data_IF_792784262684
#
_entry.id   IF_792784262684
#
_cell.length_a   1.000
_cell.length_b   1.000
_cell.length_c   1.000
_cell.angle_alpha   90.00
_cell.angle_beta   90.00
_cell.angle_gamma   90.00
#
_symmetry.space_group_name_H-M   'P 1'
#
loop_
_entity.id
_entity.type
_entity.pdbx_description
1 polymer ?
#
# COMPACT_ATOMS: atom_id res chain seq x y z
N UNK A 1 5.24 24.36 -3.04
CA UNK A 1 4.76 24.28 -1.75
C UNK A 1 4.95 22.86 -0.99
N UNK A 2 5.84 22.79 0.29
CA UNK A 2 6.44 21.34 0.50
C UNK A 2 5.09 20.42 1.31
N UNK A 3 4.99 19.46 0.78
CA UNK A 3 3.94 18.52 2.09
C UNK A 3 4.63 17.72 3.05
N UNK A 4 4.76 17.09 4.22
CA UNK A 4 5.30 16.00 4.81
C UNK A 4 4.26 14.94 4.97
N UNK A 5 5.15 13.84 5.02
CA UNK A 5 4.27 12.56 4.98
C UNK A 5 4.94 11.58 6.19
N UNK A 6 4.85 10.75 6.91
CA UNK A 6 5.25 9.74 7.77
C UNK A 6 5.39 8.60 7.23
N UNK A 7 6.55 7.80 6.96
CA UNK A 7 6.56 6.97 6.42
C UNK A 7 7.60 5.54 6.70
N UNK A 8 7.00 4.78 7.79
CA UNK A 8 7.32 3.67 8.40
C UNK A 8 7.25 2.77 7.18
N UNK A 9 8.73 1.77 6.99
CA UNK A 9 8.71 1.49 6.00
C UNK A 9 7.94 0.15 5.34
N UNK A 10 7.35 -0.95 6.41
CA UNK A 10 6.72 -2.02 5.98
C UNK A 10 6.03 -2.70 7.52
N UNK A 11 4.75 -3.08 7.53
CA UNK A 11 4.24 -4.22 8.61
C UNK A 11 5.38 -5.35 9.13
N UNK A 12 6.32 -5.51 8.66
CA UNK A 12 7.58 -6.60 9.04
C UNK A 12 8.80 -6.22 9.44
N UNK A 13 8.93 -4.71 9.12
CA UNK A 13 10.12 -4.10 9.07
C UNK A 13 9.82 -3.16 10.51
N UNK A 14 8.85 -3.18 11.32
CA UNK A 14 8.92 -2.38 12.64
C UNK A 14 7.86 -2.46 13.51
N UNK A 15 7.98 -2.23 14.65
CA UNK A 15 7.17 -2.49 15.65
C UNK A 15 5.67 -1.64 15.39
N UNK A 16 4.83 -2.31 16.35
CA UNK A 16 3.33 -2.06 15.87
C UNK A 16 3.13 -0.71 16.64
N UNK A 17 4.37 -0.85 18.02
CA UNK A 17 4.00 0.68 18.33
C UNK A 17 4.11 1.75 17.78
N UNK A 18 5.10 1.66 17.20
CA UNK A 18 6.13 3.12 15.69
C UNK A 18 4.66 3.10 15.23
N UNK A 19 4.39 2.28 14.63
CA UNK A 19 2.92 2.08 13.55
C UNK A 19 1.63 2.69 14.56
N UNK A 20 1.19 2.40 15.72
CA UNK A 20 0.46 3.30 16.22
C UNK A 20 0.32 4.95 16.51
N UNK A 21 1.74 5.01 17.04
CA UNK A 21 2.35 6.13 17.41
C UNK A 21 2.58 7.00 16.01
N UNK A 22 3.07 7.17 14.69
CA UNK A 22 2.58 7.15 13.37
C UNK A 22 1.03 7.71 12.92
N UNK A 23 0.07 7.00 13.02
CA UNK A 23 -1.42 7.20 13.16
C UNK A 23 -1.87 8.25 13.96
N UNK A 24 -1.29 8.60 15.10
CA UNK A 24 -1.79 9.23 16.02
C UNK A 24 -1.16 10.50 15.92
N UNK A 25 0.20 10.60 15.43
CA UNK A 25 1.02 12.05 14.97
C UNK A 25 0.61 12.27 13.87
N UNK A 26 0.14 11.46 12.99
CA UNK A 26 -0.51 11.92 11.56
C UNK A 26 -1.60 12.75 11.65
N UNK A 27 -2.65 12.24 12.65
CA UNK A 27 -3.67 12.84 13.18
C UNK A 27 -3.39 14.13 13.58
N UNK A 28 -2.93 13.97 14.74
CA UNK A 28 -2.20 15.39 15.63
C UNK A 28 -2.01 16.24 14.72
N UNK A 29 -1.15 15.74 13.70
CA UNK A 29 -0.32 17.24 12.46
C UNK A 29 -1.37 17.16 11.51
N UNK A 30 -2.38 16.85 11.12
CA UNK A 30 -2.78 16.42 10.17
C UNK A 30 -2.24 16.76 8.73
N UNK A 31 -1.36 15.38 8.68
CA UNK A 31 -0.16 14.76 8.01
C UNK A 31 -0.57 13.54 7.53
N UNK A 32 0.04 13.49 5.97
CA UNK A 32 -0.47 11.74 5.29
C UNK A 32 0.46 10.83 6.22
N UNK A 33 0.05 9.70 6.06
CA UNK A 33 0.31 8.43 6.32
C UNK A 33 0.93 7.32 5.14
N UNK A 34 2.47 6.61 4.50
CA UNK A 34 2.36 5.94 3.86
C UNK A 34 3.28 4.61 4.43
N UNK A 35 3.29 3.90 3.83
CA UNK A 35 3.94 2.02 3.60
C UNK A 35 3.95 1.19 2.85
N UNK A 36 4.53 0.12 2.48
CA UNK A 36 4.29 -0.77 1.51
C UNK A 36 3.27 -1.76 2.75
N UNK A 37 2.33 -2.19 1.46
CA UNK A 37 1.53 -3.45 1.96
C UNK A 37 1.31 -4.63 0.95
N UNK A 38 0.94 -5.71 1.54
CA UNK A 38 0.67 -6.69 1.22
C UNK A 38 1.36 -7.30 -0.40
N UNK A 39 2.71 -6.93 -0.35
CA UNK A 39 3.22 -6.87 -1.45
C UNK A 39 3.73 -8.55 -2.11
N UNK A 40 3.49 -9.45 -1.33
CA UNK A 40 4.11 -10.79 -1.33
C UNK A 40 3.38 -11.28 -0.61
N UNK A 41 3.52 -12.71 -0.98
CA UNK A 41 2.53 -13.93 -0.24
C UNK A 41 3.57 -13.97 1.11
N UNK A 42 4.72 -14.32 1.33
CA UNK A 42 5.73 -14.15 2.64
C UNK A 42 4.97 -13.32 3.23
N UNK A 43 4.70 -11.71 2.84
CA UNK A 43 4.38 -10.78 3.98
C UNK A 43 2.96 -11.37 4.18
N UNK A 44 1.98 -11.93 4.18
CA UNK A 44 0.88 -12.34 3.92
C UNK A 44 0.99 -13.10 5.13
N UNK A 45 2.12 -14.09 4.85
CA UNK A 45 2.38 -15.06 6.14
C UNK A 45 2.59 -14.92 7.24
N UNK A 46 3.99 -14.43 6.90
CA UNK A 46 4.37 -13.30 8.34
C UNK A 46 3.60 -12.67 8.80
N UNK A 47 2.68 -11.77 8.96
CA UNK A 47 1.63 -11.03 9.36
C UNK A 47 0.65 -11.84 10.03
N UNK A 48 0.32 -12.95 9.72
CA UNK A 48 -0.64 -14.11 9.75
C UNK A 48 -0.39 -15.06 11.07
N UNK A 49 1.04 -14.95 11.09
CA UNK A 49 2.50 -15.91 11.72
C UNK A 49 2.58 -15.35 13.02
N UNK A 50 2.83 -13.82 12.93
CA UNK A 50 3.07 -12.61 13.77
C UNK A 50 2.21 -12.15 14.83
N UNK A 51 1.28 -11.72 14.26
CA UNK A 51 0.18 -11.07 14.16
C UNK A 51 -1.39 -11.70 14.48
N UNK A 52 -1.38 -13.14 13.67
CA UNK A 52 -2.66 -13.38 13.90
C UNK A 52 -3.94 -13.22 12.74
N UNK A 53 -3.55 -11.95 11.89
CA UNK A 53 -4.06 -10.93 11.28
C UNK A 53 -3.45 -10.89 10.21
N UNK A 54 -4.28 -10.94 9.02
CA UNK A 54 -3.62 -10.62 7.31
C UNK A 54 -2.86 -8.81 7.28
N UNK A 55 -2.47 -8.53 6.62
CA UNK A 55 -1.61 -7.10 6.59
C UNK A 55 -2.65 -5.84 6.79
N UNK A 56 -3.71 -6.16 5.78
CA UNK A 56 -4.94 -4.85 6.26
C UNK A 56 -5.51 -4.73 7.58
N UNK A 57 -5.75 -6.04 7.97
CA UNK A 57 -6.35 -6.17 9.02
C UNK A 57 -5.21 -6.10 10.58
N UNK A 58 -4.08 -5.83 10.63
CA UNK A 58 -3.39 -5.42 11.51
C UNK A 58 -3.13 -3.84 11.32
N UNK A 59 -2.56 -3.64 10.02
CA UNK A 59 -2.96 -2.20 9.74
C UNK A 59 -4.30 -1.21 10.52
N UNK A 60 -5.21 -2.01 9.70
CA UNK A 60 -6.43 -1.42 11.09
C UNK A 60 -6.49 -1.49 12.53
N UNK A 61 -5.83 -2.70 12.82
CA UNK A 61 -5.78 -2.67 14.45
C UNK A 61 -4.72 -1.57 14.87
N UNK A 62 -3.72 -0.81 13.88
CA UNK A 62 -3.02 0.12 14.93
C UNK A 62 -3.33 1.21 14.12
N UNK A 63 -4.67 1.24 13.70
CA UNK A 63 -5.56 2.53 13.33
C UNK A 63 -5.02 3.73 12.22
N UNK A 64 -4.66 2.51 11.36
CA UNK A 64 -4.00 3.25 9.42
C UNK A 64 -5.44 3.50 9.07
N UNK A 65 -6.41 3.05 8.84
CA UNK A 65 -7.38 3.19 7.92
C UNK A 65 -8.02 4.18 8.46
N UNK A 66 -8.09 4.52 9.56
CA UNK A 66 -9.45 5.68 10.60
C UNK A 66 -9.54 7.03 9.73
N UNK A 67 -7.99 7.28 9.39
CA UNK A 67 -8.82 9.24 9.31
C UNK A 67 -8.37 9.39 7.73
N UNK A 68 -8.35 7.99 6.19
CA UNK A 68 -8.42 8.29 5.06
C UNK A 68 -7.55 9.43 4.44
N UNK A 69 -6.49 9.32 5.14
CA UNK A 69 -5.14 9.98 4.79
C UNK A 69 -4.15 8.84 4.59
N UNK A 70 -3.84 7.58 4.85
CA UNK A 70 -3.22 6.62 4.24
C UNK A 70 -3.39 6.02 2.82
N UNK A 71 -1.97 5.99 2.54
CA UNK A 71 -2.07 5.14 0.95
C UNK A 71 -1.13 3.75 1.17
N UNK A 72 -0.77 2.93 0.26
CA UNK A 72 -0.36 1.58 0.47
C UNK A 72 0.02 1.03 -0.92
N UNK A 73 1.78 1.17 -0.94
CA UNK A 73 2.68 0.90 -2.35
C UNK A 73 2.37 -1.28 -2.42
N UNK A 74 2.14 -1.36 -3.84
CA UNK A 74 1.94 -2.55 -4.38
C UNK A 74 0.48 -3.00 -4.10
N UNK A 75 0.11 -3.37 -2.48
CA UNK A 75 -1.16 -3.58 -2.88
C UNK A 75 -1.59 -5.33 -3.32
N UNK A 76 -0.62 -6.16 -3.80
CA UNK A 76 -0.87 -7.31 -4.75
C UNK A 76 -1.79 -8.23 -4.28
N UNK A 77 -1.78 -8.44 -2.76
CA UNK A 77 -2.55 -9.28 -2.13
C UNK A 77 -3.96 -9.21 -1.15
N UNK A 78 -4.32 -7.70 -1.71
CA UNK A 78 -5.39 -7.26 -1.04
C UNK A 78 -7.08 -8.29 -1.73
N UNK A 79 -7.73 -8.40 -0.96
CA UNK A 79 -9.13 -9.21 -1.19
C UNK A 79 -9.77 -8.16 -1.52
N UNK A 80 -11.13 -9.04 -2.14
CA UNK A 80 -12.13 -7.75 -2.28
C UNK A 80 -13.12 -7.37 -0.65
N UNK A 81 -12.98 -8.14 0.20
CA UNK A 81 -13.82 -7.88 1.48
C UNK A 81 -12.49 -6.58 2.18
N UNK A 82 -11.16 -6.55 1.81
CA UNK A 82 -10.25 -5.65 2.41
C UNK A 82 -10.09 -4.36 1.51
N UNK A 83 -10.23 -4.47 0.21
CA UNK A 83 -10.66 -3.32 -0.73
C UNK A 83 -12.25 -2.82 -0.24
N UNK A 84 -13.10 -3.93 0.28
CA UNK A 84 -14.40 -2.74 0.61
C UNK A 84 -14.13 -1.96 2.03
N UNK A 85 -13.06 -2.28 2.35
CA UNK A 85 -12.87 -1.46 3.90
C UNK A 85 -12.20 -0.11 3.51
N UNK A 86 -10.72 -0.43 2.46
CA UNK A 86 -10.26 0.71 2.02
C UNK A 86 -11.08 1.82 1.12
N UNK A 87 -12.39 1.53 -0.04
CA UNK A 87 -12.92 2.06 -0.44
C UNK A 87 -13.43 2.92 0.57
N UNK A 88 -13.94 2.58 1.31
CA UNK A 88 -14.75 3.05 2.75
C UNK A 88 -14.06 4.01 3.55
N UNK A 89 -13.04 4.04 3.96
CA UNK A 89 -11.92 4.71 4.39
C UNK A 89 -11.68 5.81 3.37
N UNK A 90 -11.82 5.87 2.12
CA UNK A 90 -10.83 6.72 1.36
C UNK A 90 -9.26 6.26 1.15
N UNK A 91 -8.64 5.17 1.88
CA UNK A 91 -6.98 4.67 1.95
C UNK A 91 -6.64 4.03 0.53
N UNK A 92 -5.87 4.82 -0.01
CA UNK A 92 -5.30 4.94 -1.53
C UNK A 92 -4.62 3.42 -1.71
N UNK A 93 -4.11 3.07 -2.93
CA UNK A 93 -3.06 2.53 -3.42
C UNK A 93 -1.99 3.40 -4.63
N UNK A 94 -0.80 2.81 -4.07
CA UNK A 94 0.21 3.19 -5.35
C UNK A 94 0.56 1.97 -5.79
N UNK A 95 0.56 2.37 -7.11
CA UNK A 95 0.33 0.80 -8.18
C UNK A 95 1.74 0.87 -8.75
N UNK A 96 2.58 0.02 -8.55
CA UNK A 96 3.61 -0.02 -9.12
C UNK A 96 4.22 -1.26 -9.67
N UNK A 97 3.48 -1.25 -10.81
CA UNK A 97 3.76 -2.76 -11.97
C UNK A 97 5.35 -3.13 -12.21
N UNK A 98 5.62 -1.87 -12.96
CA UNK A 98 7.09 -2.57 -12.91
C UNK A 98 8.14 -3.33 -12.03
N UNK A 99 7.61 -2.95 -10.87
CA UNK A 99 8.16 -3.38 -9.71
C UNK A 99 7.89 -4.51 -9.25
N UNK A 100 6.69 -4.60 -9.21
CA UNK A 100 5.97 -5.95 -8.92
C UNK A 100 6.21 -7.02 -9.70
N UNK A 101 6.38 -6.73 -10.83
CA UNK A 101 7.04 -7.69 -11.95
C UNK A 101 7.92 -8.13 -11.90
N UNK A 102 9.02 -7.31 -11.63
CA UNK A 102 10.66 -7.59 -11.39
C UNK A 102 11.22 -8.14 -10.35
N UNK A 103 10.11 -7.99 -9.06
CA UNK A 103 10.23 -8.64 -8.09
C UNK A 103 9.68 -10.21 -8.33
N UNK A 104 8.73 -10.53 -9.24
CA UNK A 104 8.04 -11.90 -8.92
C UNK A 104 6.74 -11.28 -7.48
N UNK A 105 6.81 -10.04 -7.45
CA UNK A 105 5.56 -9.94 -6.27
C UNK A 105 4.28 -10.42 -6.76
N UNK A 106 4.03 -9.94 -8.19
CA UNK A 106 2.65 -10.39 -8.45
C UNK A 106 1.74 -9.33 -8.98
N UNK A 107 0.82 -9.43 -9.72
CA UNK A 107 -0.77 -8.78 -10.20
C UNK A 107 -1.22 -7.98 -8.97
N UNK A 108 -1.05 -6.14 -8.81
CA UNK A 108 -2.57 -6.04 -8.15
C UNK A 108 -3.76 -5.81 -8.48
N UNK A 109 -4.75 -6.00 -7.93
CA UNK A 109 -5.81 -5.94 -8.46
C UNK A 109 -6.58 -4.98 -8.79
N UNK A 110 -5.92 -4.00 -9.66
CA UNK A 110 -6.20 -2.73 -10.29
C UNK A 110 -8.02 -2.37 -10.71
N UNK A 111 -8.03 -3.17 -11.55
CA UNK A 111 -9.41 -3.09 -11.73
C UNK A 111 -10.99 -3.30 -10.57
N UNK A 112 -10.72 -4.37 -9.65
CA UNK A 112 -11.43 -4.53 -8.62
C UNK A 112 -11.27 -3.18 -7.50
N UNK A 113 -10.02 -2.54 -7.50
CA UNK A 113 -9.68 -1.42 -6.89
C UNK A 113 -10.53 -0.31 -7.23
N UNK A 114 -10.38 -0.29 -8.89
CA UNK A 114 -11.00 1.09 -9.20
C UNK A 114 -12.68 0.86 -8.88
N UNK A 115 -13.71 -0.95 -9.25
CA UNK A 115 -14.78 -1.07 -9.46
C UNK A 115 -15.60 -0.59 -7.82
N UNK A 116 -14.57 -0.87 -6.92
CA UNK A 116 -15.02 -0.47 -5.35
C UNK A 116 -14.43 1.01 -4.94
N UNK A 117 -14.18 1.82 -6.13
CA UNK A 117 -13.97 3.24 -5.42
C UNK A 117 -12.87 3.45 -4.28
N UNK A 118 -11.94 2.51 -4.55
CA UNK A 118 -10.40 2.50 -3.77
C UNK A 118 -9.77 3.76 -4.80
N UNK A 119 -9.08 4.81 -3.87
CA UNK A 119 -7.73 5.89 -4.92
C UNK A 119 -7.04 5.18 -5.22
N UNK A 120 -6.72 4.77 -6.55
CA UNK A 120 -5.23 4.48 -7.37
C UNK A 120 -4.85 5.64 -7.64
N UNK A 121 -3.47 5.40 -7.63
CA UNK A 121 -2.31 6.28 -8.32
C UNK A 121 -1.72 5.20 -8.95
N UNK A 122 -0.53 6.08 -9.68
CA UNK A 122 0.32 5.36 -10.47
C UNK A 122 2.07 5.76 -9.53
N UNK A 123 2.78 4.61 -9.59
CA UNK A 123 4.21 5.25 -8.82
C UNK A 123 5.18 4.16 -9.31
N UNK A 124 6.60 4.75 -9.40
CA UNK A 124 7.36 4.02 -10.36
C UNK A 124 8.38 2.97 -9.54
N UNK A 125 8.17 2.66 -7.88
CA UNK A 125 9.02 2.64 -6.32
C UNK A 125 10.16 2.93 -6.63
N UNK A 126 11.34 2.82 -5.86
CA UNK A 126 12.70 2.93 -6.11
C UNK A 126 13.46 1.83 -7.25
N UNK A 127 14.58 3.14 -7.84
CA UNK A 127 15.38 2.80 -9.15
C UNK A 127 16.12 1.03 -9.10
N UNK A 128 16.29 0.73 -7.78
CA UNK A 128 16.68 -0.62 -7.33
C UNK A 128 15.70 -2.01 -8.25
N UNK A 129 14.37 -1.50 -8.05
CA UNK A 129 13.06 -2.39 -8.71
C UNK A 129 12.75 -1.65 -9.35
N UNK A 130 12.43 -0.26 -10.46
CA UNK A 130 12.26 -0.26 -11.54
C UNK A 130 13.30 0.16 -12.50
N UNK A 131 14.20 0.79 -12.23
CA UNK A 131 15.42 0.73 -12.94
C UNK A 131 15.60 1.85 -13.66
N UNK A 132 14.29 2.73 -13.97
CA UNK A 132 14.31 3.83 -15.07
C UNK A 132 13.30 5.37 -14.29
N UNK A 133 12.92 4.94 -13.75
CA UNK A 133 11.82 5.80 -12.57
C UNK A 133 11.21 7.20 -13.64
N UNK A 134 10.55 6.11 -14.77
CA UNK A 134 9.92 6.76 -15.89
C UNK A 134 8.66 6.28 -15.54
N UNK A 135 7.82 8.02 -15.19
CA UNK A 135 6.42 7.38 -15.52
C UNK A 135 5.31 7.25 -16.55
N UNK A 136 5.84 7.83 -17.72
CA UNK A 136 5.24 7.38 -18.93
C UNK A 136 5.48 5.20 -19.66
N UNK A 137 6.58 5.11 -18.72
CA UNK A 137 7.30 3.68 -18.97
C UNK A 137 5.92 3.14 -18.52
N UNK A 138 6.19 3.78 -16.86
CA UNK A 138 5.14 2.58 -15.86
C UNK A 138 3.83 2.65 -15.88
N UNK A 139 3.39 3.61 -16.86
CA UNK A 139 2.13 4.24 -17.63
C UNK A 139 1.99 2.42 -18.45
N UNK A 140 2.66 2.97 -19.34
CA UNK A 140 2.68 1.95 -20.31
C UNK A 140 2.34 0.16 -19.67
N UNK A 141 3.37 0.31 -18.52
CA UNK A 141 3.32 -1.09 -17.72
C UNK A 141 2.10 -1.66 -17.22
N UNK A 142 1.78 -0.35 -16.61
CA UNK A 142 0.08 -0.72 -15.95
C UNK A 142 -1.00 -0.87 -17.34
N UNK A 143 -0.81 -0.11 -18.25
CA UNK A 143 -1.60 -0.52 -19.55
C UNK A 143 -1.74 -1.91 -20.24
N UNK A 144 -0.41 -2.32 -20.20
CA UNK A 144 -0.21 -3.92 -20.59
C UNK A 144 -0.23 -4.68 -19.63
N UNK A 145 -0.52 -4.69 -18.37
CA UNK A 145 -0.61 -5.87 -17.46
C UNK A 145 -1.86 -5.80 -17.14
N UNK A 146 -2.87 -4.91 -17.32
CA UNK A 146 -4.85 -4.92 -16.59
C UNK A 146 -5.34 -5.16 -18.50
N UNK A 147 -4.96 -5.37 -19.50
CA UNK A 147 -5.34 -5.66 -20.57
C UNK A 147 -6.54 -6.52 -20.64
#
# INVERSE_FOLDING_TARGET
MTQIVLAPCSPFSVTSDLLKITAQMAKKWNVKIHTHLAETKDEDDFCIKLHKLRPLDYMESVGWLENGNAWFAHCVYINEEEAGRMAKTKTGVAHCPSSNLRLDSGIAPVRMFLDKNVPVGLAVDGSASNDSSDMLAELRQAMLVHR
#
